data_IF_874642162188
#
_entry.id   IF_874642162188
#
_cell.length_a   1.000
_cell.length_b   1.000
_cell.length_c   1.000
_cell.angle_alpha   90.00
_cell.angle_beta   90.00
_cell.angle_gamma   90.00
#
_symmetry.space_group_name_H-M   'P 1'
#
loop_
_entity.id
_entity.type
_entity.pdbx_description
1 polymer ?
#
# COMPACT_ATOMS: atom_id res chain seq x y z
N UNK A 1 -16.10 18.72 5.82
CA UNK A 1 -15.90 17.63 5.28
C UNK A 1 -14.82 16.67 4.70
N UNK A 2 -13.82 17.53 4.90
CA UNK A 2 -12.41 17.00 5.00
C UNK A 2 -12.05 16.27 5.70
N UNK A 3 -12.59 15.85 7.03
CA UNK A 3 -12.46 14.59 8.14
C UNK A 3 -13.23 13.16 7.61
N UNK A 4 -14.54 13.41 7.28
CA UNK A 4 -14.94 12.15 6.69
C UNK A 4 -14.48 11.58 5.24
N UNK A 5 -13.65 12.43 4.36
CA UNK A 5 -13.24 12.19 3.01
C UNK A 5 -11.81 11.53 3.89
N UNK A 6 -11.11 11.94 4.50
CA UNK A 6 -9.31 11.45 4.99
C UNK A 6 -9.92 10.06 5.74
N UNK A 7 -10.87 10.07 6.93
CA UNK A 7 -11.43 9.05 7.09
C UNK A 7 -11.45 7.39 6.12
N UNK A 8 -12.29 8.10 5.03
CA UNK A 8 -12.78 6.85 4.20
C UNK A 8 -11.84 6.58 3.26
N UNK A 9 -10.90 7.50 3.20
CA UNK A 9 -9.40 7.36 2.77
C UNK A 9 -8.42 6.09 3.06
N UNK A 10 -8.88 6.66 4.58
CA UNK A 10 -7.85 5.74 5.59
C UNK A 10 -7.91 3.91 5.35
N UNK A 11 -9.88 4.38 5.09
CA UNK A 11 -10.50 2.98 5.52
C UNK A 11 -10.06 2.13 3.94
N UNK A 12 -9.90 3.11 3.17
CA UNK A 12 -9.77 2.56 1.69
C UNK A 12 -8.21 1.94 1.62
N UNK A 13 -6.88 2.55 2.24
CA UNK A 13 -5.90 2.35 2.27
C UNK A 13 -5.79 0.82 2.96
N UNK A 14 -6.53 0.79 4.09
CA UNK A 14 -6.62 -0.12 5.26
C UNK A 14 -7.04 -1.64 4.30
N UNK A 15 -8.19 -1.36 3.46
CA UNK A 15 -8.57 -2.46 3.16
C UNK A 15 -7.75 -2.97 2.34
N UNK A 16 -6.95 -2.12 1.32
CA UNK A 16 -6.01 -2.67 0.21
C UNK A 16 -4.74 -3.15 0.54
N UNK A 17 -3.97 -2.54 1.93
CA UNK A 17 -3.41 -3.08 2.69
C UNK A 17 -3.90 -4.46 3.61
N UNK A 18 -5.05 -4.89 3.51
CA UNK A 18 -5.39 -6.17 4.19
C UNK A 18 -5.35 -7.44 2.87
N UNK A 19 -6.19 -6.78 1.54
CA UNK A 19 -5.71 -7.65 0.57
C UNK A 19 -4.51 -7.84 0.55
N UNK A 20 -3.54 -6.61 0.19
CA UNK A 20 -2.04 -6.76 -0.35
C UNK A 20 -1.58 -7.94 0.56
N UNK A 21 -1.91 -7.83 2.02
CA UNK A 21 -1.28 -8.81 2.92
C UNK A 21 -1.58 -9.90 3.00
N UNK A 22 -3.14 -10.11 2.95
CA UNK A 22 -3.84 -12.02 2.36
C UNK A 22 -3.20 -12.34 1.11
N UNK A 23 -3.35 -11.77 -0.09
CA UNK A 23 -2.25 -12.32 -1.34
C UNK A 23 -0.91 -12.36 -0.75
N UNK A 24 0.06 -12.31 -0.61
CA UNK A 24 1.01 -12.12 -0.42
C UNK A 24 1.66 -13.57 0.76
N UNK A 25 0.78 -13.44 1.84
CA UNK A 25 0.38 -14.73 2.59
C UNK A 25 0.27 -15.67 1.74
N UNK A 26 -0.74 -15.63 1.04
CA UNK A 26 -0.78 -16.92 0.25
C UNK A 26 0.07 -17.51 -0.65
N UNK A 27 0.87 -16.65 -1.41
CA UNK A 27 2.06 -16.54 -1.60
C UNK A 27 3.31 -17.61 -1.31
N UNK A 28 3.02 -17.48 -0.04
CA UNK A 28 4.23 -17.90 0.83
C UNK A 28 3.24 -19.19 1.23
N UNK A 29 1.97 -19.68 1.78
CA UNK A 29 2.05 -20.77 1.88
C UNK A 29 1.53 -21.87 1.07
N UNK A 30 1.75 -21.05 -0.43
CA UNK A 30 1.68 -22.24 -1.63
C UNK A 30 3.25 -22.03 -1.90
N UNK A 31 4.12 -21.91 -1.35
CA UNK A 31 5.83 -22.06 -1.14
C UNK A 31 5.65 -23.41 -1.53
N UNK A 32 6.91 -24.19 -1.93
CA UNK A 32 7.67 -25.27 -1.84
C UNK A 32 8.86 -25.23 -1.87
N UNK A 33 9.26 -25.17 -3.04
CA UNK A 33 10.52 -24.47 -3.38
C UNK A 33 11.23 -23.38 -4.42
N UNK A 34 10.47 -22.73 -4.12
CA UNK A 34 10.32 -21.32 -5.01
C UNK A 34 10.98 -20.21 -4.23
N UNK A 35 12.06 -19.26 -5.46
CA UNK A 35 12.55 -18.42 -5.04
C UNK A 35 11.88 -17.67 -4.49
N UNK A 36 12.24 -16.84 -3.31
CA UNK A 36 11.62 -16.21 -2.02
C UNK A 36 12.53 -15.06 -2.08
N UNK A 37 13.53 -14.49 -1.91
CA UNK A 37 13.56 -13.60 -2.09
C UNK A 37 13.52 -11.87 -2.08
N UNK A 38 12.22 -11.82 -2.73
CA UNK A 38 10.86 -11.09 -3.11
C UNK A 38 10.07 -10.74 -2.65
N UNK A 39 9.69 -12.00 -2.22
CA UNK A 39 8.14 -12.27 -1.38
C UNK A 39 8.60 -11.91 -0.21
N UNK A 40 9.68 -12.40 0.67
CA UNK A 40 10.46 -11.54 2.02
C UNK A 40 10.45 -10.02 1.98
N UNK A 41 10.87 -9.80 1.21
CA UNK A 41 11.19 -7.95 0.59
C UNK A 41 9.09 -7.43 0.72
N UNK A 42 8.47 -8.27 0.27
CA UNK A 42 6.82 -7.62 -0.13
C UNK A 42 6.31 -7.72 1.27
N UNK A 43 6.75 -8.73 2.26
CA UNK A 43 6.16 -9.26 3.84
C UNK A 43 6.56 -8.00 4.40
N UNK A 44 7.96 -7.32 4.22
CA UNK A 44 8.52 -6.46 5.15
C UNK A 44 7.67 -5.51 4.68
N UNK A 45 7.62 -5.07 3.31
CA UNK A 45 7.00 -3.96 3.32
C UNK A 45 5.43 -3.91 3.27
N UNK A 46 4.55 -4.68 3.19
CA UNK A 46 2.98 -5.15 4.12
C UNK A 46 3.21 -4.85 5.55
N UNK A 47 3.96 -5.36 6.21
CA UNK A 47 3.99 -5.05 7.76
C UNK A 47 4.10 -2.80 8.10
N UNK A 48 4.72 -2.60 7.10
CA UNK A 48 5.37 -1.46 7.25
C UNK A 48 4.10 -0.47 7.07
N UNK A 49 3.33 -1.12 5.76
CA UNK A 49 2.09 -0.24 5.99
C UNK A 49 0.91 -0.33 6.36
N UNK A 50 1.07 -1.32 7.13
CA UNK A 50 -0.04 -1.42 8.19
C UNK A 50 0.59 -0.18 9.16
N UNK A 51 1.37 -0.01 10.16
CA UNK A 51 2.29 0.64 10.61
C UNK A 51 2.03 1.89 10.44
N UNK A 52 2.43 2.12 8.77
CA UNK A 52 1.75 3.43 8.09
C UNK A 52 0.47 4.16 8.17
N UNK A 53 -0.60 3.67 8.22
CA UNK A 53 -1.99 3.54 7.94
C UNK A 53 -2.16 4.23 9.69
N UNK A 54 -1.69 3.16 10.67
CA UNK A 54 -2.12 3.34 12.12
C UNK A 54 -1.65 4.99 11.88
N UNK A 55 -0.15 5.11 12.31
CA UNK A 55 0.35 6.27 12.68
C UNK A 55 0.07 7.49 11.54
N UNK A 56 -0.09 7.29 10.79
CA UNK A 56 -0.16 8.68 9.80
C UNK A 56 1.51 9.00 8.99
N UNK A 57 2.43 7.76 9.14
CA UNK A 57 3.44 8.12 7.92
C UNK A 57 3.17 7.60 6.42
N UNK A 58 2.75 8.03 5.87
CA UNK A 58 1.93 8.70 4.59
C UNK A 58 3.22 8.38 3.90
N UNK A 59 4.05 9.71 3.97
CA UNK A 59 5.74 9.79 3.12
C UNK A 59 6.12 8.35 2.85
N UNK A 60 6.26 7.30 4.28
CA UNK A 60 7.50 6.41 3.76
C UNK A 60 6.58 5.38 3.42
N UNK A 61 4.99 5.09 3.95
CA UNK A 61 4.53 4.34 3.10
C UNK A 61 4.24 4.20 1.46
N UNK A 62 4.24 5.64 0.92
CA UNK A 62 4.60 6.04 -0.14
C UNK A 62 5.80 5.58 -1.05
N UNK A 63 7.19 5.83 -0.08
CA UNK A 63 8.02 5.16 -0.61
C UNK A 63 8.37 3.82 -0.87
N UNK A 64 8.04 3.19 0.50
CA UNK A 64 8.25 1.70 0.04
C UNK A 64 7.12 1.12 -0.41
N UNK A 65 5.78 1.25 -0.96
CA UNK A 65 5.04 1.05 -1.78
C UNK A 65 5.46 0.56 -3.12
N UNK A 66 5.92 2.22 -3.53
CA UNK A 66 6.64 2.60 -4.82
C UNK A 66 7.56 1.44 -5.40
N UNK A 67 8.84 1.41 -4.05
CA UNK A 67 9.35 0.46 -4.86
C UNK A 67 9.07 -0.79 -5.14
N UNK A 68 8.08 -1.29 -3.37
CA UNK A 68 8.07 -2.75 -3.73
C UNK A 68 7.01 -3.01 -5.20
N UNK A 69 6.02 -2.39 -5.76
CA UNK A 69 5.43 -2.30 -6.82
C UNK A 69 6.12 -2.35 -7.97
N UNK A 70 7.55 -1.67 -7.99
CA UNK A 70 8.64 -1.64 -9.26
C UNK A 70 8.82 -2.97 -8.97
N UNK A 71 9.67 -3.73 -8.13
CA UNK A 71 9.69 -4.52 -8.00
C UNK A 71 8.99 -6.09 -7.96
N UNK A 72 7.96 -5.93 -7.69
CA UNK A 72 6.95 -6.87 -8.52
C UNK A 72 6.75 -6.65 -9.43
N UNK A 73 6.49 -5.73 -10.23
CA UNK A 73 6.18 -5.82 -11.54
C UNK A 73 7.55 -6.22 -12.49
N UNK A 74 8.40 -5.81 -12.17
CA UNK A 74 9.90 -6.21 -12.44
C UNK A 74 9.74 -7.61 -12.77
N UNK A 75 9.78 -8.44 -11.75
CA UNK A 75 9.27 -10.29 -11.44
C UNK A 75 8.65 -10.75 -11.77
N UNK A 76 7.20 -10.00 -11.97
CA UNK A 76 6.00 -11.02 -12.55
C UNK A 76 5.95 -11.18 -14.35
N UNK A 77 6.53 -10.26 -14.44
CA UNK A 77 6.78 -10.21 -16.49
C UNK A 77 5.04 -10.62 -17.38
N UNK A 78 4.09 -10.27 -16.33
CA UNK A 78 2.77 -11.17 -16.66
C UNK A 78 2.84 -11.62 -18.16
N UNK A 79 3.00 -13.02 -17.92
CA UNK A 79 2.75 -14.17 -18.97
C UNK A 79 1.56 -14.04 -18.99
N UNK A 80 1.11 -15.25 -20.00
CA UNK A 80 -0.63 -15.74 -20.13
C UNK A 80 -0.70 -17.12 -19.39
N UNK A 81 -1.14 -16.94 -17.71
CA UNK A 81 -0.50 -17.80 -16.91
C UNK A 81 -1.37 -19.13 -17.31
N UNK A 82 -2.56 -19.60 -18.41
CA UNK A 82 -3.17 -20.58 -18.69
C UNK A 82 -2.30 -21.25 -20.07
N UNK A 83 -0.80 -20.48 -20.16
CA UNK A 83 0.22 -21.42 -21.02
C UNK A 83 1.44 -21.24 -20.72
N UNK A 84 1.43 -21.61 -19.65
CA UNK A 84 3.34 -20.95 -18.60
C UNK A 84 4.27 -21.91 -19.83
N UNK A 85 3.94 -23.25 -20.36
CA UNK A 85 4.69 -23.99 -21.03
C UNK A 85 5.76 -23.65 -21.95
N UNK A 86 5.00 -22.62 -22.84
CA UNK A 86 5.32 -22.12 -23.93
C UNK A 86 5.73 -20.48 -23.88
N UNK A 87 5.51 -20.16 -22.61
CA UNK A 87 5.82 -18.80 -22.29
C UNK A 87 7.42 -18.12 -22.33
N UNK A 88 8.01 -19.56 -22.30
CA UNK A 88 9.48 -19.03 -22.79
C UNK A 88 10.26 -18.50 -21.57
N UNK A 89 9.85 -18.72 -19.81
CA UNK A 89 9.95 -18.33 -18.54
C UNK A 89 11.30 -18.62 -18.37
N UNK A 90 12.38 -17.78 -17.40
CA UNK A 90 13.66 -18.26 -16.82
C UNK A 90 12.99 -19.62 -15.99
N UNK A 91 14.19 -20.45 -15.98
CA UNK A 91 14.09 -20.84 -14.58
C UNK A 91 13.77 -20.88 -13.21
N UNK A 92 14.25 -19.85 -12.78
CA UNK A 92 14.39 -18.90 -11.59
C UNK A 92 12.89 -18.06 -11.88
N UNK A 93 12.51 -18.12 -12.66
CA UNK A 93 11.14 -17.15 -12.32
C UNK A 93 10.25 -17.22 -10.81
N UNK A 94 9.62 -15.83 -10.00
CA UNK A 94 8.96 -16.15 -8.99
C UNK A 94 7.78 -17.26 -9.24
N UNK A 95 7.20 -17.11 -10.06
CA UNK A 95 5.99 -17.66 -10.51
C UNK A 95 6.20 -19.24 -10.08
N UNK A 96 7.19 -20.43 -10.37
CA UNK A 96 7.35 -21.57 -9.87
C UNK A 96 7.46 -22.19 -8.73
N UNK A 97 7.38 -23.13 -8.61
CA UNK A 97 7.77 -23.63 -7.05
C UNK A 97 6.38 -24.15 -5.79
N UNK A 98 4.95 -24.12 -7.27
CA UNK A 98 4.03 -24.15 -6.14
C UNK A 98 3.48 -25.89 -6.21
N UNK A 99 2.38 -26.17 -5.72
CA UNK A 99 2.06 -27.40 -6.24
C UNK A 99 0.92 -26.86 -7.83
N UNK A 100 0.36 -26.11 -8.11
CA UNK A 100 -0.36 -25.20 -9.27
C UNK A 100 0.32 -24.19 -9.54
N UNK A 101 1.25 -23.78 -10.66
CA UNK A 101 1.91 -22.86 -10.84
C UNK A 101 0.72 -21.63 -11.47
N UNK A 102 -0.10 -22.70 -12.42
CA UNK A 102 -1.09 -21.10 -12.92
C UNK A 102 -1.62 -20.46 -12.10
N UNK A 103 -2.39 -21.15 -10.57
CA UNK A 103 -2.74 -20.41 -9.89
C UNK A 103 -2.16 -19.44 -9.23
N UNK A 104 -1.10 -19.76 -8.79
CA UNK A 104 0.21 -19.09 -8.34
C UNK A 104 0.42 -17.71 -9.18
N UNK A 105 0.33 -17.80 -10.68
CA UNK A 105 0.82 -16.70 -11.93
C UNK A 105 0.05 -15.84 -11.64
N UNK A 106 -1.84 -16.47 -11.37
CA UNK A 106 -2.77 -15.31 -11.10
C UNK A 106 -3.09 -14.98 -10.28
N UNK A 107 -2.44 -15.16 -8.86
CA UNK A 107 -2.26 -14.63 -7.65
C UNK A 107 -2.00 -13.50 -7.48
N UNK A 108 0.25 -13.65 -8.11
CA UNK A 108 1.33 -12.67 -8.67
C UNK A 108 0.38 -11.84 -9.39
N UNK A 109 -0.54 -11.40 -10.50
CA UNK A 109 -0.64 -10.47 -11.39
C UNK A 109 -1.83 -9.86 -10.29
N UNK A 110 -2.83 -10.53 -9.62
CA UNK A 110 -3.54 -10.11 -8.53
C UNK A 110 -2.34 -9.45 -7.72
N UNK A 111 -1.51 -9.49 -6.97
CA UNK A 111 -0.33 -8.82 -5.98
C UNK A 111 0.25 -7.85 -6.77
N UNK A 112 0.39 -7.57 -7.96
CA UNK A 112 0.94 -6.44 -8.56
C UNK A 112 -0.11 -5.41 -8.88
N UNK A 113 -1.48 -5.59 -8.96
CA UNK A 113 -2.16 -4.80 -9.80
C UNK A 113 -2.62 -3.87 -8.09
N UNK A 114 -2.89 -4.83 -7.37
CA UNK A 114 -3.12 -4.62 -5.64
C UNK A 114 -1.98 -3.31 -5.29
N UNK A 115 -0.49 -3.81 -5.28
CA UNK A 115 0.15 -2.73 -4.73
C UNK A 115 0.44 -1.51 -5.30
N UNK A 116 -0.24 -1.36 -6.49
CA UNK A 116 -0.37 -0.09 -7.37
C UNK A 116 -1.18 0.57 -6.96
N UNK A 117 -2.68 -0.28 -6.62
CA UNK A 117 -3.78 1.29 -6.03
C UNK A 117 -3.47 1.44 -4.61
N UNK A 118 -2.63 0.42 -3.86
CA UNK A 118 -2.10 0.57 -2.68
C UNK A 118 -1.26 2.11 -2.48
N UNK A 119 -0.39 2.34 -3.64
CA UNK A 119 0.49 2.68 -3.70
C UNK A 119 -0.46 4.17 -4.33
N UNK A 120 -1.37 4.27 -5.38
CA UNK A 120 -2.19 5.57 -5.60
C UNK A 120 -3.13 5.85 -4.12
N UNK A 121 -3.44 5.01 -3.15
CA UNK A 121 -4.12 5.47 -2.33
C UNK A 121 -3.40 5.99 -1.15
N UNK A 122 -2.31 5.55 -0.63
CA UNK A 122 -0.99 6.64 -0.21
C UNK A 122 -0.72 8.16 -0.72
N UNK A 123 -0.34 8.08 -2.04
CA UNK A 123 -0.04 9.39 -2.62
C UNK A 123 -1.58 10.06 -2.26
N UNK A 124 -2.60 9.72 -2.68
CA UNK A 124 -3.48 10.66 -2.01
C UNK A 124 -3.62 11.02 -0.71
N UNK A 125 -3.84 9.53 0.27
CA UNK A 125 -3.75 10.48 1.50
C UNK A 125 -2.86 11.32 1.67
N UNK A 126 -1.57 11.19 1.58
CA UNK A 126 -0.25 12.25 1.36
C UNK A 126 -0.48 13.30 1.19
N UNK A 127 -1.05 13.70 -0.20
CA UNK A 127 -2.30 14.83 -0.65
C UNK A 127 -2.57 15.83 0.34
N UNK A 128 -3.85 15.04 1.03
CA UNK A 128 -4.31 15.39 1.69
C UNK A 128 -3.99 15.93 2.99
N UNK A 129 -2.85 15.20 3.72
CA UNK A 129 -2.26 15.35 4.75
C UNK A 129 -1.48 16.44 4.73
N UNK A 130 -0.61 16.54 3.72
CA UNK A 130 0.32 17.91 2.86
C UNK A 130 -0.55 19.28 2.69
N UNK A 131 -1.96 18.68 2.27
CA UNK A 131 -2.98 20.59 2.29
C UNK A 131 -3.21 20.57 3.72
N UNK A 132 -3.59 19.75 4.59
CA UNK A 132 -4.34 19.66 6.04
C UNK A 132 -2.62 20.39 7.02
N UNK A 133 -1.60 20.53 6.51
CA UNK A 133 -0.52 21.00 7.24
C UNK A 133 -0.30 21.75 6.69
N UNK A 134 -0.48 22.41 5.24
CA UNK A 134 -0.39 23.83 4.84
C UNK A 134 -1.39 24.35 5.44
N UNK A 135 -2.57 24.09 5.60
CA UNK A 135 -4.12 24.95 6.04
C UNK A 135 -3.84 25.22 7.12
N UNK A 136 -3.22 24.16 8.35
CA UNK A 136 -3.39 24.38 9.90
C UNK A 136 -1.66 25.24 10.18
N UNK A 137 -1.60 25.85 9.64
CA UNK A 137 -0.50 26.85 10.06
C UNK A 137 -1.12 28.03 9.63
N UNK A 138 -2.04 28.02 8.90
CA UNK A 138 -3.14 29.73 8.63
C UNK A 138 -4.03 29.64 9.61
N UNK A 139 -5.01 28.22 10.37
CA UNK A 139 -5.60 28.33 11.73
C UNK A 139 -4.99 29.40 12.24
N UNK A 140 -5.40 30.63 12.36
CA UNK A 140 -5.15 31.70 13.48
C UNK A 140 -5.81 31.16 14.32
N UNK A 141 -5.25 30.50 15.85
CA UNK A 141 -6.16 30.54 16.82
C UNK A 141 -6.58 31.32 17.04
N UNK A 142 -7.98 31.25 16.64
CA UNK A 142 -9.17 32.45 17.29
C UNK A 142 -9.31 32.49 18.51
N UNK A 143 -8.78 33.66 19.54
CA UNK A 143 -8.69 33.88 20.80
C UNK A 143 -10.03 33.73 20.62
N UNK A 144 -10.77 32.57 21.72
CA UNK A 144 -11.41 32.78 22.67
C UNK A 144 -10.90 33.81 23.24
N UNK A 145 -10.81 34.95 23.50
CA UNK A 145 -11.24 36.58 24.51
C UNK A 145 -12.73 37.17 24.24
N UNK A 146 -13.19 36.71 25.45
CA UNK A 146 -14.60 37.49 25.30
C UNK A 146 -14.11 38.96 26.14
N UNK A 147 -14.68 39.74 25.52
CA UNK A 147 -14.92 41.42 26.18
C UNK A 147 -14.27 41.77 27.79
N UNK A 148 -13.73 42.14 28.02
CA UNK A 148 -13.86 42.51 29.54
C UNK A 148 -15.04 43.64 29.02
N UNK A 149 -15.69 44.08 30.06
CA UNK A 149 -16.27 45.11 30.23
C UNK A 149 -15.41 45.89 31.14
N UNK A 150 -15.06 47.12 31.23
CA UNK A 150 -14.75 48.18 32.01
C UNK A 150 -16.02 48.80 32.60
N UNK A 151 -16.17 48.29 33.61
CA UNK A 151 -16.81 49.44 34.87
C UNK A 151 -16.08 50.36 34.76
N UNK A 152 -16.56 51.71 34.48
CA UNK A 152 -16.50 53.02 34.77
C UNK A 152 -17.30 53.30 35.59
N UNK A 153 -16.64 54.66 36.92
CA UNK A 153 -16.67 54.60 38.11
C UNK A 153 -17.75 55.56 38.37
#
# INVERSE_FOLDING_TARGET
MSGIINMALRGLAFVFTLIFTALVGNLIASNINGHMVTINFSMFVAALSWVAVLLSLDILAVLFTFIDAIVLAAETRAPNCGNLRNANLPHDWIGWGSANDEHRCRKLQAATAFVWFLWATFCVCLFFTYRQYRSGFSGTSRSSRPSMSQVGV
#
